data_IF_855594815390
#
_entry.id   IF_855594815390
#
_cell.length_a   1.000
_cell.length_b   1.000
_cell.length_c   1.000
_cell.angle_alpha   90.00
_cell.angle_beta   90.00
_cell.angle_gamma   90.00
#
_symmetry.space_group_name_H-M   'P 1'
#
loop_
_entity.id
_entity.type
_entity.pdbx_description
1 polymer ?
#
# COMPACT_ATOMS: atom_id res chain seq x y z
N UNK A 1 5.43 18.92 11.69
CA UNK A 1 4.41 19.14 12.72
C UNK A 1 5.46 19.80 14.22
N UNK A 2 5.14 20.96 14.47
CA UNK A 2 5.64 21.92 15.29
C UNK A 2 6.38 21.06 16.95
N UNK A 3 6.88 19.76 17.31
CA UNK A 3 7.64 19.15 17.94
C UNK A 3 7.94 20.19 19.88
N UNK A 4 7.04 21.67 20.24
CA UNK A 4 7.31 22.48 21.08
C UNK A 4 6.53 22.19 22.27
N UNK A 5 5.93 20.97 22.38
CA UNK A 5 4.95 20.49 23.81
C UNK A 5 5.24 19.35 24.68
N UNK A 6 6.23 18.59 24.00
CA UNK A 6 5.91 17.47 24.97
C UNK A 6 7.66 17.60 25.48
N UNK A 7 7.23 17.21 26.68
CA UNK A 7 8.88 16.66 27.75
C UNK A 7 9.70 16.01 26.96
N UNK A 8 10.93 16.48 27.08
CA UNK A 8 11.82 15.98 26.11
C UNK A 8 12.60 14.25 27.35
N UNK A 9 12.33 14.47 28.95
CA UNK A 9 12.93 13.63 29.76
C UNK A 9 11.71 12.88 29.67
N UNK A 10 12.27 11.30 29.52
CA UNK A 10 11.25 9.99 29.28
C UNK A 10 10.42 9.37 30.42
N UNK A 11 10.74 9.81 31.79
CA UNK A 11 10.16 9.79 32.66
C UNK A 11 8.82 10.82 32.89
N UNK A 12 9.02 12.15 32.46
CA UNK A 12 7.88 13.16 32.29
C UNK A 12 7.48 12.86 31.21
N UNK A 13 7.71 12.43 29.80
CA UNK A 13 7.10 11.90 29.00
C UNK A 13 6.22 11.06 28.90
N UNK A 14 6.42 10.00 30.18
CA UNK A 14 5.81 8.74 30.46
C UNK A 14 4.30 9.32 31.02
N UNK A 15 4.77 10.09 31.99
CA UNK A 15 4.12 10.88 33.38
C UNK A 15 2.74 11.30 32.32
N UNK A 16 3.53 12.12 31.56
CA UNK A 16 2.29 12.79 30.61
C UNK A 16 1.38 12.08 30.01
N UNK A 17 2.00 10.83 29.14
CA UNK A 17 0.54 10.06 28.77
C UNK A 17 -0.02 9.51 29.20
N UNK A 18 0.37 8.98 30.40
CA UNK A 18 -0.49 8.42 31.19
C UNK A 18 -0.95 9.37 32.01
N UNK A 19 -1.37 10.85 32.17
CA UNK A 19 -1.90 11.53 32.20
C UNK A 19 -3.34 12.17 30.99
N UNK A 20 -2.76 11.80 29.72
CA UNK A 20 -3.49 12.45 28.59
C UNK A 20 -4.61 10.99 28.03
N UNK A 21 -4.15 9.85 28.75
CA UNK A 21 -4.82 8.31 28.49
C UNK A 21 -6.01 8.70 29.71
N UNK A 22 -5.49 8.98 30.54
CA UNK A 22 -6.30 8.87 31.69
C UNK A 22 -7.80 9.86 31.74
N UNK A 23 -7.45 11.20 30.91
CA UNK A 23 -8.04 12.14 30.62
C UNK A 23 -9.00 11.92 29.77
N UNK A 24 -8.32 11.42 28.55
CA UNK A 24 -9.43 10.90 27.62
C UNK A 24 -10.28 9.82 27.77
N UNK A 25 -9.96 9.13 28.43
CA UNK A 25 -11.25 7.77 28.99
C UNK A 25 -12.40 8.76 29.77
N UNK A 26 -11.52 9.13 30.68
CA UNK A 26 -12.57 9.95 31.61
C UNK A 26 -13.64 11.09 30.59
N UNK A 27 -12.88 11.80 29.47
CA UNK A 27 -13.83 12.14 28.75
C UNK A 27 -14.88 11.73 27.64
N UNK A 28 -14.47 10.87 27.17
CA UNK A 28 -15.09 9.76 26.59
C UNK A 28 -16.14 8.97 26.96
N UNK A 29 -16.15 8.99 28.41
CA UNK A 29 -16.99 8.23 29.44
C UNK A 29 -18.26 8.83 29.60
N UNK A 30 -17.80 10.47 30.10
CA UNK A 30 -18.64 11.25 30.35
C UNK A 30 -19.69 11.47 28.98
N UNK A 31 -18.90 11.31 27.92
CA UNK A 31 -19.56 11.55 26.28
C UNK A 31 -21.02 10.33 26.30
N UNK A 32 -20.43 9.20 26.98
CA UNK A 32 -21.50 8.36 26.63
C UNK A 32 -22.37 8.05 28.07
N UNK A 33 -21.82 9.07 29.12
CA UNK A 33 -23.04 8.31 30.29
C UNK A 33 -24.95 8.38 29.76
N UNK A 34 -25.62 8.16 30.61
CA UNK A 34 -27.00 7.86 30.17
C UNK A 34 -27.81 9.32 30.53
N UNK A 35 -27.05 10.36 31.24
CA UNK A 35 -27.95 11.49 31.35
C UNK A 35 -26.69 12.73 30.38
N UNK A 36 -25.95 12.12 29.88
CA UNK A 36 -25.10 12.69 28.39
C UNK A 36 -26.24 13.44 27.43
N UNK A 37 -25.85 14.45 27.04
CA UNK A 37 -27.02 14.56 25.99
C UNK A 37 -26.37 13.67 25.02
N UNK A 38 -27.25 13.29 23.80
CA UNK A 38 -26.84 12.58 22.99
C UNK A 38 -26.23 13.21 21.50
N UNK A 39 -26.25 14.67 21.07
CA UNK A 39 -25.82 15.04 20.34
C UNK A 39 -24.24 14.84 20.17
N UNK A 40 -24.00 14.89 22.08
CA UNK A 40 -22.34 15.02 22.03
C UNK A 40 -21.82 13.42 20.78
N UNK A 41 -22.20 12.52 20.93
CA UNK A 41 -21.78 11.48 20.33
C UNK A 41 -21.80 11.68 18.52
N UNK A 42 -22.34 12.46 18.52
CA UNK A 42 -22.79 13.03 17.12
C UNK A 42 -21.64 14.10 16.87
N UNK A 43 -20.82 14.41 17.45
CA UNK A 43 -19.99 15.46 17.11
C UNK A 43 -18.96 15.26 16.29
N UNK A 44 -18.60 15.28 15.22
CA UNK A 44 -17.53 14.61 14.78
C UNK A 44 -16.14 14.81 14.94
N UNK A 45 -15.68 15.56 15.67
CA UNK A 45 -14.41 16.30 16.34
C UNK A 45 -14.59 15.20 17.70
N UNK A 46 -15.21 14.47 18.07
CA UNK A 46 -15.73 13.65 19.62
C UNK A 46 -15.34 12.27 18.83
N UNK A 47 -16.19 11.76 17.95
CA UNK A 47 -15.63 10.62 17.43
C UNK A 47 -14.66 10.36 17.33
N UNK A 48 -13.67 11.57 15.79
CA UNK A 48 -12.29 11.62 16.10
C UNK A 48 -11.29 11.12 17.18
N UNK A 49 -11.64 12.31 18.25
CA UNK A 49 -11.17 11.71 19.24
C UNK A 49 -11.16 10.53 20.03
N UNK A 50 -11.99 9.84 19.76
CA UNK A 50 -12.41 8.35 20.57
C UNK A 50 -11.53 7.75 19.57
N UNK A 51 -11.51 7.81 18.41
CA UNK A 51 -10.87 6.86 17.31
C UNK A 51 -9.28 7.08 18.03
N UNK A 52 -8.70 8.38 17.49
CA UNK A 52 -7.28 8.69 18.21
C UNK A 52 -6.83 7.55 19.29
N UNK A 53 -7.83 7.95 20.39
CA UNK A 53 -7.17 7.41 21.57
C UNK A 53 -7.28 6.22 21.76
N UNK A 54 -8.64 5.67 20.91
CA UNK A 54 -8.07 3.98 20.84
C UNK A 54 -7.42 3.14 20.24
N UNK A 55 -6.37 4.75 19.19
CA UNK A 55 -5.62 4.12 18.44
C UNK A 55 -3.24 4.02 18.87
N UNK A 56 -3.70 5.15 19.84
CA UNK A 56 -3.03 5.39 20.87
C UNK A 56 -2.74 4.84 22.37
N UNK A 57 -4.08 4.60 22.70
CA UNK A 57 -4.00 4.36 24.17
C UNK A 57 -4.69 2.56 24.10
N UNK A 58 -4.59 1.59 25.19
CA UNK A 58 -4.84 0.48 25.53
C UNK A 58 -5.29 0.90 26.95
N UNK A 59 -6.60 -0.30 27.03
CA UNK A 59 -6.69 -0.94 28.54
C UNK A 59 -5.92 -2.34 29.10
N UNK A 60 -5.25 -2.09 30.10
CA UNK A 60 -4.34 -3.60 30.67
C UNK A 60 -4.21 -3.82 31.82
N UNK A 61 -5.30 -4.51 32.34
CA UNK A 61 -5.20 -4.58 33.94
C UNK A 61 -5.89 -3.47 34.57
N UNK A 62 -6.55 -3.19 34.15
CA UNK A 62 -7.58 -2.12 34.60
C UNK A 62 -6.64 -0.38 34.87
N UNK A 63 -5.58 -0.58 34.07
CA UNK A 63 -4.73 0.84 33.36
C UNK A 63 -4.62 1.58 32.10
N UNK A 64 -4.56 2.32 32.29
CA UNK A 64 -4.32 2.81 30.48
C UNK A 64 -3.02 3.05 30.47
N UNK A 65 -2.79 2.75 29.28
CA UNK A 65 -1.20 2.31 28.98
C UNK A 65 -1.15 3.13 27.38
N UNK A 66 -0.09 3.93 27.55
CA UNK A 66 -0.14 4.29 25.62
C UNK A 66 0.87 3.55 24.99
N UNK A 67 0.19 3.01 23.91
CA UNK A 67 0.95 1.98 22.72
C UNK A 67 2.28 2.64 22.66
N UNK A 68 3.01 1.56 22.29
CA UNK A 68 4.81 1.54 21.51
C UNK A 68 4.16 1.74 20.03
N UNK A 69 5.28 2.09 19.40
CA UNK A 69 4.94 2.15 17.83
C UNK A 69 4.78 0.49 16.91
N UNK A 70 5.51 -0.52 17.93
CA UNK A 70 5.10 -1.89 17.89
C UNK A 70 3.40 -2.06 17.68
N UNK A 71 2.82 -1.90 18.72
CA UNK A 71 1.44 -1.58 19.20
C UNK A 71 0.26 -0.99 18.69
N UNK A 72 0.76 0.07 16.96
CA UNK A 72 -0.36 0.72 16.90
C UNK A 72 -0.73 0.20 15.43
N UNK A 73 -2.34 0.58 15.12
CA UNK A 73 -2.44 -0.34 14.46
C UNK A 73 -2.05 -0.20 12.79
N UNK A 74 -2.31 -0.75 11.62
CA UNK A 74 -1.31 -0.30 10.48
C UNK A 74 -1.27 1.22 10.07
N UNK A 75 -0.60 1.43 9.53
CA UNK A 75 -0.75 3.12 8.99
C UNK A 75 -1.61 3.29 8.04
N UNK A 76 -1.97 2.24 7.54
CA UNK A 76 -3.41 2.58 6.60
C UNK A 76 -4.58 3.22 7.28
N UNK A 77 -5.35 2.25 8.78
CA UNK A 77 -6.13 2.80 9.72
C UNK A 77 -5.26 3.86 10.95
N UNK A 78 -4.36 4.33 10.62
CA UNK A 78 -3.96 5.76 11.72
C UNK A 78 -4.56 6.75 11.29
N UNK A 79 -4.87 7.61 11.86
CA UNK A 79 -5.25 8.67 11.78
C UNK A 79 -3.77 9.72 12.28
N UNK A 80 -3.25 10.27 11.17
CA UNK A 80 -1.86 10.59 11.24
C UNK A 80 -2.43 12.38 11.94
N UNK A 81 -3.94 12.99 11.10
CA UNK A 81 -3.58 14.17 11.97
C UNK A 81 -5.28 14.33 12.42
N UNK A 82 -5.65 14.90 13.21
CA UNK A 82 -7.04 14.91 13.86
C UNK A 82 -7.71 16.07 12.85
N UNK A 83 -7.35 17.30 12.22
CA UNK A 83 -7.59 18.31 11.37
C UNK A 83 -7.96 17.75 9.56
N UNK A 84 -7.46 16.23 9.22
CA UNK A 84 -7.98 15.50 8.56
C UNK A 84 -7.34 14.13 8.40
N UNK A 85 -8.59 13.47 8.96
CA UNK A 85 -8.49 12.46 9.09
C UNK A 85 -8.60 11.40 7.71
N UNK A 86 -8.43 12.14 6.92
CA UNK A 86 -7.82 11.03 5.88
C UNK A 86 -6.50 10.75 5.04
N UNK A 87 -5.88 11.62 5.84
CA UNK A 87 -4.53 11.95 5.35
C UNK A 87 -4.11 10.81 6.30
N UNK A 88 -2.88 9.86 5.76
CA UNK A 88 -2.10 9.03 5.65
C UNK A 88 -0.87 8.86 6.16
N UNK A 89 0.19 8.44 6.81
CA UNK A 89 1.78 8.50 6.89
C UNK A 89 2.00 7.85 5.57
N UNK A 90 2.69 8.02 4.75
CA UNK A 90 3.58 7.85 3.47
C UNK A 90 4.63 7.75 3.94
N UNK A 91 5.52 6.71 3.45
CA UNK A 91 6.90 6.55 3.08
C UNK A 91 7.64 6.34 1.49
N UNK A 92 8.30 7.05 0.86
CA UNK A 92 8.67 6.69 0.18
C UNK A 92 9.93 6.81 0.19
N UNK A 93 10.77 5.74 -0.07
CA UNK A 93 12.73 5.96 0.22
C UNK A 93 12.88 6.60 1.90
N UNK A 94 13.14 7.82 2.07
CA UNK A 94 13.61 8.55 3.14
C UNK A 94 13.20 9.81 3.21
N UNK A 95 12.01 10.41 2.67
CA UNK A 95 11.26 11.02 2.60
C UNK A 95 9.70 10.11 3.73
N UNK A 96 9.37 11.14 4.35
CA UNK A 96 7.87 10.16 5.14
C UNK A 96 7.08 11.44 5.10
N UNK A 97 5.66 11.70 4.91
CA UNK A 97 4.74 12.93 5.02
C UNK A 97 3.60 12.38 5.21
N UNK A 98 3.11 13.05 6.18
CA UNK A 98 1.02 12.40 6.68
C UNK A 98 0.36 13.43 5.42
N UNK A 99 -0.18 12.62 4.38
CA UNK A 99 -1.60 13.11 3.43
C UNK A 99 -1.10 12.23 2.94
N UNK A 100 -1.59 12.94 0.96
CA UNK A 100 -1.75 11.80 0.26
C UNK A 100 -0.83 11.61 -1.43
N UNK A 101 -0.74 10.70 -1.78
CA UNK A 101 -0.35 10.78 -3.07
C UNK A 101 -0.95 11.65 -4.50
N UNK A 102 -0.36 11.95 -5.08
CA UNK A 102 -1.46 12.38 -6.55
C UNK A 102 -0.27 11.28 -7.72
N UNK A 103 -1.11 11.24 -8.54
CA UNK A 103 -0.36 10.41 -9.88
C UNK A 103 -1.17 11.33 -10.62
N UNK A 104 0.03 11.48 -11.81
CA UNK A 104 -0.21 12.28 -12.89
C UNK A 104 0.49 11.38 -14.01
N UNK A 105 -1.19 11.55 -15.11
CA UNK A 105 -1.13 10.80 -16.54
C UNK A 105 -0.48 12.30 -17.79
N UNK A 106 0.50 11.96 -18.08
CA UNK A 106 0.48 13.22 -19.64
C UNK A 106 1.26 12.47 -20.85
N UNK A 107 0.64 13.52 -22.11
CA UNK A 107 1.63 13.42 -22.68
C UNK A 107 2.62 13.36 -23.19
N UNK A 108 3.63 12.53 -23.57
CA UNK A 108 5.17 12.54 -24.06
C UNK A 108 5.13 12.31 -25.45
N UNK A 109 4.83 13.04 -26.41
CA UNK A 109 5.16 12.48 -27.74
C UNK A 109 6.34 13.44 -28.09
N UNK A 110 6.77 13.54 -28.55
CA UNK A 110 7.92 14.14 -29.07
C UNK A 110 8.48 15.12 -29.64
N UNK A 111 6.99 15.29 -30.58
CA UNK A 111 7.14 16.65 -31.34
C UNK A 111 5.12 17.46 -31.03
N UNK A 112 4.98 16.65 -29.62
CA UNK A 112 3.70 17.85 -29.33
C UNK A 112 3.54 18.14 -27.92
N UNK A 113 3.14 19.22 -27.15
CA UNK A 113 3.04 19.92 -26.16
C UNK A 113 2.72 18.44 -24.84
N UNK A 114 3.78 18.23 -23.92
CA UNK A 114 3.56 17.71 -22.82
C UNK A 114 1.81 18.36 -21.83
N UNK A 115 1.14 17.66 -21.84
CA UNK A 115 -0.33 17.96 -21.41
C UNK A 115 -0.47 17.03 -20.32
N UNK A 116 -0.91 17.69 -18.99
CA UNK A 116 -1.81 16.39 -18.00
C UNK A 116 -2.77 16.02 -18.33
N UNK A 117 -3.25 14.51 -18.59
CA UNK A 117 -4.68 14.58 -18.86
C UNK A 117 -5.37 14.03 -17.88
N UNK A 118 -4.98 13.71 -16.97
CA UNK A 118 -5.71 13.38 -15.17
C UNK A 118 -4.40 13.40 -14.27
N UNK A 119 -5.18 13.32 -13.22
CA UNK A 119 -4.97 13.34 -11.82
C UNK A 119 -5.84 12.72 -11.14
N UNK A 120 -4.64 11.54 -10.30
CA UNK A 120 -5.47 10.70 -9.13
C UNK A 120 -4.99 11.06 -8.40
N UNK A 121 -6.00 11.14 -7.26
CA UNK A 121 -5.36 11.36 -5.26
C UNK A 121 -5.51 10.68 -4.91
N UNK A 122 -4.62 10.18 -4.32
CA UNK A 122 -5.13 8.37 -3.15
C UNK A 122 -4.54 8.68 -1.67
N UNK A 123 -4.82 8.46 -1.07
CA UNK A 123 -4.30 8.25 0.74
C UNK A 123 -2.77 7.83 0.22
N UNK A 124 -1.79 8.05 1.03
CA UNK A 124 -0.23 8.26 1.17
C UNK A 124 -0.45 6.09 0.71
N UNK A 125 -1.24 5.70 1.38
CA UNK A 125 -1.05 4.18 1.81
C UNK A 125 -1.74 3.42 0.55
N UNK A 126 -1.93 3.41 0.00
CA UNK A 126 -2.91 3.21 -1.73
C UNK A 126 -1.42 2.91 -2.47
N UNK A 127 -1.57 1.73 -2.70
CA UNK A 127 -0.17 1.06 -3.61
C UNK A 127 -0.02 1.79 -5.08
N UNK A 128 1.10 1.79 -5.53
CA UNK A 128 1.30 2.56 -7.02
C UNK A 128 0.50 1.61 -8.35
N UNK A 129 0.62 0.11 -7.88
CA UNK A 129 0.43 -1.18 -8.67
C UNK A 129 -1.56 -1.10 -8.76
N UNK A 130 -1.90 -0.41 -7.89
CA UNK A 130 -3.23 -0.38 -7.67
C UNK A 130 -3.84 0.96 -8.96
N UNK A 131 -2.83 1.48 -8.98
CA UNK A 131 -3.62 2.68 -9.68
C UNK A 131 -3.44 2.76 -11.23
N UNK A 132 -2.86 1.95 -12.06
CA UNK A 132 -2.52 1.59 -13.56
C UNK A 132 -3.96 1.39 -14.15
N UNK A 133 -5.19 0.62 -13.57
CA UNK A 133 -6.48 0.09 -13.97
C UNK A 133 -7.53 1.20 -13.89
N UNK A 134 -7.39 2.15 -13.06
CA UNK A 134 -7.95 3.09 -12.23
C UNK A 134 -7.67 4.11 -12.95
N UNK A 135 -6.91 4.50 -13.22
CA UNK A 135 -6.20 5.58 -14.38
C UNK A 135 -6.44 5.46 -15.98
N UNK A 136 -6.41 4.07 -16.18
CA UNK A 136 -6.86 3.80 -17.59
C UNK A 136 -8.51 3.62 -17.68
N UNK A 137 -9.01 3.23 -16.75
CA UNK A 137 -10.87 3.72 -16.27
C UNK A 137 -11.62 4.82 -16.86
N UNK A 138 -10.37 5.56 -15.66
CA UNK A 138 -10.81 7.22 -16.01
C UNK A 138 -10.72 8.07 -17.31
N UNK A 139 -9.41 7.79 -18.20
CA UNK A 139 -9.25 7.89 -19.22
C UNK A 139 -10.07 7.32 -20.54
N UNK A 140 -10.69 6.12 -19.95
CA UNK A 140 -11.94 5.58 -21.20
C UNK A 140 -12.81 6.56 -20.77
N UNK A 141 -13.49 6.66 -19.84
CA UNK A 141 -14.58 7.33 -19.32
C UNK A 141 -14.70 9.19 -20.50
N UNK A 142 -12.95 9.58 -20.43
CA UNK A 142 -12.84 10.90 -21.09
C UNK A 142 -12.16 10.58 -22.12
N UNK A 143 -12.03 9.16 -23.00
CA UNK A 143 -12.05 9.10 -24.22
C UNK A 143 -10.92 10.02 -24.69
N UNK A 144 -9.79 9.15 -23.56
CA UNK A 144 -8.54 9.88 -23.58
C UNK A 144 -7.12 8.73 -23.16
N UNK A 145 -7.56 7.12 -23.73
CA UNK A 145 -6.70 6.09 -23.75
C UNK A 145 -5.92 6.37 -24.73
N UNK A 146 -4.58 6.44 -24.27
CA UNK A 146 -3.27 6.13 -25.13
C UNK A 146 -3.30 5.10 -25.78
N UNK A 147 -2.70 4.78 -26.89
CA UNK A 147 -1.66 3.37 -27.84
C UNK A 147 -1.08 2.73 -26.63
N UNK A 148 -0.23 3.32 -25.93
CA UNK A 148 0.75 3.39 -25.10
C UNK A 148 1.09 4.07 -23.96
N UNK A 149 1.01 3.36 -22.81
CA UNK A 149 0.88 4.28 -21.86
C UNK A 149 2.77 3.76 -21.44
N UNK A 150 3.36 4.79 -21.22
CA UNK A 150 4.79 4.71 -20.24
C UNK A 150 4.20 4.75 -18.57
N UNK A 151 4.49 3.50 -18.16
CA UNK A 151 5.02 3.57 -16.72
C UNK A 151 5.92 2.91 -15.66
N UNK A 152 6.20 3.89 -14.85
CA UNK A 152 7.45 3.32 -13.61
C UNK A 152 6.85 1.79 -13.11
N UNK A 153 8.23 1.47 -12.28
CA UNK A 153 8.19 0.20 -11.71
C UNK A 153 6.74 -0.22 -10.98
N UNK A 154 6.79 0.86 -10.34
CA UNK A 154 5.74 0.68 -9.08
C UNK A 154 4.35 0.29 -9.90
N UNK A 155 3.66 0.85 -10.89
CA UNK A 155 2.84 0.60 -11.24
C UNK A 155 2.09 -0.39 -12.48
N UNK A 156 3.34 -1.12 -12.45
CA UNK A 156 3.58 -2.38 -13.98
C UNK A 156 3.73 -3.71 -12.93
N UNK A 157 2.77 -4.82 -13.29
CA UNK A 157 3.43 -6.22 -12.86
C UNK A 157 2.95 -7.02 -14.34
N UNK A 158 3.30 -8.58 -14.37
CA UNK A 158 2.58 -8.95 -15.27
C UNK A 158 1.12 -9.59 -15.80
N UNK A 159 0.13 -8.74 -14.65
CA UNK A 159 -1.04 -8.70 -15.17
C UNK A 159 -1.62 -7.95 -15.16
N UNK A 160 -1.13 -6.28 -15.37
CA UNK A 160 -1.15 -5.12 -15.43
C UNK A 160 -0.82 -5.37 -16.79
N UNK A 161 0.46 -5.71 -17.38
CA UNK A 161 0.68 -6.14 -18.69
C UNK A 161 -0.54 -6.78 -20.03
N UNK A 162 -1.11 -7.32 -19.16
CA UNK A 162 -2.05 -8.54 -19.95
C UNK A 162 -3.39 -7.78 -19.92
N UNK A 163 -3.97 -7.39 -18.74
CA UNK A 163 -5.04 -6.78 -18.59
C UNK A 163 -5.35 -5.48 -19.45
N UNK A 164 -4.27 -4.29 -19.15
CA UNK A 164 -4.68 -2.81 -20.02
C UNK A 164 -4.61 -3.07 -21.21
N UNK A 165 -3.91 -4.51 -22.01
CA UNK A 165 -4.27 -4.53 -23.67
C UNK A 165 -5.47 -4.93 -23.62
N UNK A 166 -5.88 -6.28 -22.96
CA UNK A 166 -7.35 -7.09 -23.13
C UNK A 166 -8.32 -5.91 -22.95
N UNK A 167 -8.27 -5.36 -22.41
CA UNK A 167 -9.60 -4.47 -21.70
C UNK A 167 -9.31 -3.32 -22.47
N UNK A 168 -8.67 -2.65 -22.06
CA UNK A 168 -8.53 -0.87 -22.70
C UNK A 168 -7.97 -0.67 -24.26
N UNK A 169 -7.12 -1.92 -24.77
CA UNK A 169 -6.63 -1.37 -25.90
C UNK A 169 -5.45 -0.73 -25.77
N UNK A 170 -4.32 -0.59 -24.35
CA UNK A 170 -3.56 0.19 -24.03
C UNK A 170 -2.25 -0.80 -23.68
N UNK A 171 -1.56 -0.96 -24.49
CA UNK A 171 0.05 -1.36 -24.90
C UNK A 171 0.77 -0.50 -23.35
N UNK A 172 1.04 -1.40 -22.07
CA UNK A 172 2.06 -1.03 -21.14
C UNK A 172 3.17 -1.40 -21.50
N UNK A 173 4.03 0.27 -21.07
CA UNK A 173 5.49 0.04 -21.47
C UNK A 173 6.30 0.38 -20.39
N UNK A 174 6.55 -0.47 -19.75
CA UNK A 174 7.08 -0.15 -17.72
C UNK A 174 8.42 -1.40 -17.54
N UNK A 175 9.22 -1.19 -16.58
CA UNK A 175 10.02 -2.38 -16.37
C UNK A 175 9.33 -3.11 -15.03
N UNK A 176 8.71 -4.51 -15.39
CA UNK A 176 8.62 -5.19 -14.16
C UNK A 176 8.93 -5.31 -12.92
N UNK A 177 8.89 -4.98 -11.97
CA UNK A 177 9.52 -5.01 -10.26
C UNK A 177 9.81 -6.33 -10.18
N UNK A 178 11.39 -6.64 -10.04
CA UNK A 178 11.56 -7.73 -9.53
C UNK A 178 10.75 -8.00 -8.25
N UNK A 179 10.24 -9.01 -7.80
CA UNK A 179 9.82 -9.57 -6.65
C UNK A 179 10.86 -9.38 -5.76
N UNK A 180 10.77 -9.34 -4.33
CA UNK A 180 11.58 -8.72 -3.72
C UNK A 180 12.73 -10.19 -3.43
N UNK A 181 14.25 -9.89 -3.70
CA UNK A 181 15.34 -11.24 -3.27
C UNK A 181 15.09 -11.38 -2.33
N UNK A 182 14.56 -12.87 -1.63
CA UNK A 182 15.06 -14.00 -0.99
C UNK A 182 16.61 -13.39 -1.32
N UNK A 183 17.52 -13.32 -0.68
CA UNK A 183 18.77 -13.07 -0.37
C UNK A 183 19.44 -14.82 -0.19
N UNK A 184 18.99 -15.72 -1.14
CA UNK A 184 20.05 -16.62 -0.86
C UNK A 184 20.88 -16.54 -1.10
N UNK A 185 22.18 -17.30 0.04
CA UNK A 185 23.68 -16.77 -0.22
C UNK A 185 23.97 -18.17 -1.06
N UNK A 186 23.89 -17.73 -2.09
CA UNK A 186 24.91 -19.00 -3.32
C UNK A 186 24.81 -18.22 -4.92
N UNK A 187 26.12 -18.79 -5.60
CA UNK A 187 25.97 -18.38 -6.69
C UNK A 187 24.25 -18.06 -7.26
N UNK A 188 24.48 -17.13 -7.75
CA UNK A 188 22.72 -16.71 -7.91
C UNK A 188 21.89 -16.65 -9.44
N UNK A 189 21.84 -18.57 -9.26
CA UNK A 189 20.65 -19.17 -10.50
C UNK A 189 19.31 -19.08 -10.20
N UNK A 190 18.66 -18.11 -9.21
CA UNK A 190 17.59 -17.64 -8.77
C UNK A 190 16.70 -17.35 -9.33
N UNK A 191 16.85 -16.28 -11.00
CA UNK A 191 16.50 -15.35 -11.39
C UNK A 191 15.95 -16.15 -12.76
N UNK A 192 14.76 -15.70 -13.41
CA UNK A 192 13.91 -16.21 -14.09
C UNK A 192 14.71 -16.36 -15.56
N UNK A 193 15.17 -15.30 -15.72
CA UNK A 193 16.37 -15.44 -16.96
C UNK A 193 17.22 -16.21 -17.31
N UNK A 194 17.71 -17.01 -16.27
CA UNK A 194 18.51 -18.33 -16.45
C UNK A 194 17.84 -19.79 -17.03
N UNK A 195 16.42 -19.39 -17.21
CA UNK A 195 16.15 -20.97 -16.94
C UNK A 195 15.03 -20.64 -18.60
N UNK A 196 15.29 -21.28 -19.51
CA UNK A 196 14.47 -21.68 -20.82
C UNK A 196 13.02 -22.55 -20.49
N UNK A 197 12.24 -21.56 -21.13
CA UNK A 197 10.57 -22.22 -21.03
C UNK A 197 10.32 -22.57 -22.15
N UNK A 198 10.05 -23.82 -22.38
CA UNK A 198 9.37 -24.33 -23.97
C UNK A 198 8.07 -24.57 -23.71
N UNK A 199 6.88 -23.66 -23.83
CA UNK A 199 5.54 -23.12 -23.09
C UNK A 199 4.30 -24.63 -24.50
N UNK A 200 5.33 -25.04 -25.40
CA UNK A 200 4.84 -25.95 -26.04
C UNK A 200 4.73 -27.42 -25.97
N UNK A 201 6.03 -27.60 -25.36
CA UNK A 201 6.36 -28.96 -24.10
C UNK A 201 5.81 -29.05 -23.12
N UNK A 202 5.63 -27.67 -22.66
CA UNK A 202 5.29 -27.55 -21.10
C UNK A 202 6.59 -28.21 -20.05
N UNK A 203 7.71 -27.44 -20.42
CA UNK A 203 8.95 -27.36 -19.99
C UNK A 203 9.96 -26.50 -19.69
N UNK A 204 10.97 -26.22 -18.44
CA UNK A 204 11.63 -25.77 -18.55
C UNK A 204 12.87 -26.25 -18.01
N UNK A 205 14.10 -25.61 -19.23
CA UNK A 205 15.36 -25.85 -18.99
C UNK A 205 16.20 -24.81 -17.63
N UNK A 206 17.01 -25.71 -16.94
CA UNK A 206 17.99 -25.20 -15.66
C UNK A 206 19.14 -24.65 -16.39
N UNK A 207 19.80 -23.45 -15.83
CA UNK A 207 20.94 -23.46 -16.52
C UNK A 207 22.27 -24.14 -16.22
N UNK A 208 21.79 -25.73 -15.74
CA UNK A 208 22.80 -26.91 -15.76
C UNK A 208 22.30 -28.13 -17.20
N UNK A 209 21.31 -27.35 -18.15
CA UNK A 209 20.35 -27.91 -19.10
C UNK A 209 19.57 -29.14 -18.21
N UNK A 210 19.30 -28.76 -17.40
CA UNK A 210 18.64 -30.32 -16.65
C UNK A 210 17.31 -29.76 -17.13
N UNK A 211 16.16 -30.80 -17.90
CA UNK A 211 14.69 -30.37 -18.01
C UNK A 211 13.75 -30.63 -16.68
N UNK A 212 12.98 -29.98 -16.47
CA UNK A 212 11.44 -30.32 -15.37
C UNK A 212 10.99 -31.64 -15.46
N UNK A 213 11.02 -31.98 -14.69
CA UNK A 213 10.28 -33.69 -14.38
C UNK A 213 8.69 -33.60 -14.65
N UNK A 214 7.79 -32.58 -13.94
CA UNK A 214 6.81 -32.36 -13.17
C UNK A 214 6.15 -30.60 -13.84
N UNK A 215 5.10 -30.94 -14.97
CA UNK A 215 4.21 -28.98 -15.30
C UNK A 215 3.26 -29.70 -14.75
N UNK A 216 2.68 -28.30 -13.74
CA UNK A 216 1.28 -28.69 -13.11
C UNK A 216 0.63 -27.26 -13.21
N UNK A 217 -0.40 -27.06 -14.16
CA UNK A 217 -0.87 -25.98 -13.87
C UNK A 217 -1.98 -25.83 -12.79
N UNK A 218 -2.25 -25.07 -11.83
CA UNK A 218 -2.88 -24.82 -10.66
C UNK A 218 -4.18 -23.01 -10.64
N UNK A 219 -5.38 -23.57 -11.61
CA UNK A 219 -6.36 -22.35 -11.10
C UNK A 219 -6.13 -21.95 -9.87
N UNK A 220 -5.96 -20.87 -9.24
CA UNK A 220 -5.85 -19.88 -8.11
C UNK A 220 -7.14 -19.63 -7.95
N UNK A 221 -7.76 -19.28 -6.49
CA UNK A 221 -8.67 -19.23 -5.78
C UNK A 221 -9.03 -17.52 -6.80
N UNK A 222 -8.27 -16.37 -7.33
CA UNK A 222 -8.33 -15.46 -7.54
C UNK A 222 -8.54 -15.73 -9.41
N UNK A 223 -8.93 -16.86 -9.96
CA UNK A 223 -8.72 -17.01 -11.20
C UNK A 223 -7.47 -17.17 -11.94
N UNK A 224 -6.56 -17.06 -11.08
CA UNK A 224 -5.16 -16.77 -11.74
C UNK A 224 -4.36 -17.96 -12.60
N UNK A 225 -3.94 -18.58 -13.26
CA UNK A 225 -3.09 -19.79 -13.59
C UNK A 225 -2.03 -19.56 -13.23
N UNK A 226 -1.49 -20.56 -12.26
CA UNK A 226 -0.53 -20.66 -12.05
C UNK A 226 0.71 -21.94 -12.39
N UNK A 227 1.18 -21.92 -13.17
CA UNK A 227 2.32 -23.04 -13.29
C UNK A 227 3.58 -22.50 -12.79
N UNK A 228 3.57 -24.47 -11.94
CA UNK A 228 4.77 -24.95 -11.51
C UNK A 228 5.23 -26.19 -12.10
N UNK A 229 6.70 -25.58 -12.43
CA UNK A 229 7.77 -26.57 -13.32
C UNK A 229 8.42 -27.59 -12.11
N UNK A 230 9.04 -28.40 -11.76
CA UNK A 230 9.54 -29.16 -10.79
C UNK A 230 10.88 -30.01 -11.29
N UNK A 231 11.75 -29.48 -11.11
CA UNK A 231 12.95 -30.54 -10.90
C UNK A 231 13.00 -31.60 -10.30
N UNK A 232 13.56 -32.82 -10.84
CA UNK A 232 13.87 -33.60 -9.86
C UNK A 232 14.92 -33.53 -8.79
N UNK A 233 15.25 -34.30 -7.20
CA UNK A 233 16.91 -34.24 -6.91
C UNK A 233 17.23 -35.36 -7.55
N UNK A 234 18.39 -35.27 -7.08
CA UNK A 234 19.62 -36.00 -7.67
C UNK A 234 19.78 -36.40 -6.72
#
# INVERSE_FOLDING_TARGET
MEDYHFPKEAAKFAELMEQIGQDGDTLLKWVREADAPLWLKEIPAVEILRQVWLQQFFLEEGKIKHRSNDDLPPAAKIIASPYDSEARLGVKRETEWSGYKAHFTETCDDDLPHIILHVETTKATVQDIELTERIHQALEKKRLLPAEHFLDAGYVDAERLVTSEKRFGVEVIGQVGERGRNKGRGQDFSTKEHFLIDWEKEEVTCPEGKTSKKWTEKQQENGKVEIRARFGQT
#
